data_IF_695196762494
#
_entry.id   IF_695196762494
#
_cell.length_a   1.000
_cell.length_b   1.000
_cell.length_c   1.000
_cell.angle_alpha   90.00
_cell.angle_beta   90.00
_cell.angle_gamma   90.00
#
_symmetry.space_group_name_H-M   'P 1'
#
loop_
_entity.id
_entity.type
_entity.pdbx_description
1 polymer ?
#
# COMPACT_ATOMS: atom_id res chain seq x y z
N UNK A 1 -36.13 -36.39 -26.60
CA UNK A 1 -37.31 -36.35 -25.10
C UNK A 1 -37.58 -37.88 -24.52
N UNK A 2 -36.49 -38.24 -23.89
CA UNK A 2 -36.44 -38.99 -22.61
C UNK A 2 -35.98 -39.04 -21.47
N UNK A 3 -36.79 -38.91 -20.61
CA UNK A 3 -37.19 -38.67 -19.21
C UNK A 3 -35.79 -38.94 -18.42
N UNK A 4 -35.48 -37.73 -17.05
CA UNK A 4 -34.46 -38.37 -16.01
C UNK A 4 -35.51 -39.42 -15.50
N UNK A 5 -34.36 -40.13 -14.25
CA UNK A 5 -35.31 -39.77 -13.11
C UNK A 5 -34.28 -39.36 -11.65
N UNK A 6 -34.66 -38.40 -11.18
CA UNK A 6 -34.15 -37.96 -10.01
C UNK A 6 -34.18 -39.40 -8.79
N UNK A 7 -32.66 -39.40 -8.20
CA UNK A 7 -33.31 -40.35 -6.92
C UNK A 7 -32.62 -39.14 -5.30
N UNK A 8 -33.24 -39.05 -4.38
CA UNK A 8 -32.61 -38.42 -3.65
C UNK A 8 -32.12 -38.83 -2.55
N UNK A 9 -30.79 -38.47 -1.82
CA UNK A 9 -30.02 -38.79 -0.73
C UNK A 9 -30.57 -37.94 0.33
N UNK A 10 -31.43 -38.66 1.00
CA UNK A 10 -31.68 -38.05 2.34
C UNK A 10 -31.13 -38.89 3.67
N UNK A 11 -30.03 -38.53 4.11
CA UNK A 11 -29.33 -39.45 5.49
C UNK A 11 -29.55 -38.15 6.07
N UNK A 12 -30.40 -38.07 7.14
CA UNK A 12 -30.89 -37.92 9.25
C UNK A 12 -29.80 -38.23 9.42
N UNK A 13 -29.07 -38.00 10.05
CA UNK A 13 -28.20 -37.84 11.53
C UNK A 13 -28.30 -36.86 12.38
N UNK A 14 -29.39 -36.90 12.68
CA UNK A 14 -30.10 -36.29 14.33
C UNK A 14 -29.29 -36.70 15.15
N UNK A 15 -27.70 -36.25 15.41
CA UNK A 15 -27.24 -36.59 16.68
C UNK A 15 -27.45 -35.40 17.58
N UNK A 16 -28.39 -35.63 18.01
CA UNK A 16 -28.88 -34.86 19.34
C UNK A 16 -28.24 -34.72 20.58
N UNK A 17 -27.40 -33.41 20.53
CA UNK A 17 -26.34 -33.67 22.44
C UNK A 17 -27.53 -32.41 23.43
N UNK A 18 -27.39 -33.09 24.64
CA UNK A 18 -28.72 -32.21 25.52
C UNK A 18 -27.98 -31.38 26.36
N UNK A 19 -28.07 -30.38 26.30
CA UNK A 19 -27.71 -29.27 27.97
C UNK A 19 -26.19 -28.69 27.88
N UNK A 20 -26.60 -26.93 26.85
CA UNK A 20 -26.15 -26.17 27.31
C UNK A 20 -26.61 -24.92 26.91
N UNK A 21 -27.15 -24.03 28.15
CA UNK A 21 -28.13 -22.69 27.32
C UNK A 21 -27.24 -21.55 26.98
N UNK A 22 -28.17 -21.00 26.03
CA UNK A 22 -27.91 -19.61 25.27
C UNK A 22 -27.77 -18.26 25.90
N UNK A 23 -27.00 -18.20 26.70
CA UNK A 23 -26.79 -17.23 27.88
C UNK A 23 -25.64 -16.36 27.60
N UNK A 24 -26.15 -14.90 27.35
CA UNK A 24 -25.45 -14.00 27.00
C UNK A 24 -24.57 -13.47 25.92
N UNK A 25 -25.78 -12.77 25.39
CA UNK A 25 -24.95 -11.55 23.80
C UNK A 25 -24.31 -10.39 25.17
N UNK A 26 -22.80 -10.92 25.09
CA UNK A 26 -21.94 -9.93 25.32
C UNK A 26 -21.64 -8.64 24.06
N UNK A 27 -22.64 -7.56 24.87
CA UNK A 27 -22.49 -6.21 23.44
C UNK A 27 -21.12 -5.75 24.15
N UNK A 28 -20.26 -6.13 23.80
CA UNK A 28 -19.05 -5.19 23.54
C UNK A 28 -18.72 -4.04 22.57
N UNK A 29 -19.58 -3.17 23.75
CA UNK A 29 -19.95 -1.10 22.99
C UNK A 29 -18.28 -1.26 23.37
N UNK A 30 -18.12 -0.24 22.52
CA UNK A 30 -16.52 0.34 22.38
C UNK A 30 -15.69 0.99 23.03
N UNK A 31 -14.68 -0.05 22.26
CA UNK A 31 -13.30 0.44 22.40
C UNK A 31 -13.39 1.03 21.29
N UNK A 32 -13.71 2.81 21.49
CA UNK A 32 -12.64 3.64 20.74
C UNK A 32 -11.24 3.42 21.34
N UNK A 33 -10.69 2.98 20.16
CA UNK A 33 -9.02 3.11 20.43
C UNK A 33 -8.79 4.54 20.40
N UNK A 34 -8.65 5.72 21.38
CA UNK A 34 -8.38 6.95 21.26
C UNK A 34 -6.65 6.40 21.79
N UNK A 35 -6.08 6.43 20.26
CA UNK A 35 -4.53 6.81 20.88
C UNK A 35 -4.41 8.09 20.21
N UNK A 36 -3.41 9.02 21.22
CA UNK A 36 -2.93 10.10 21.25
C UNK A 36 -1.89 9.76 20.34
N UNK A 37 -2.32 10.53 18.99
CA UNK A 37 -1.28 11.01 17.63
C UNK A 37 -2.20 11.19 16.45
N UNK A 38 -2.50 12.47 16.49
CA UNK A 38 -3.36 12.61 15.24
C UNK A 38 -2.65 13.11 13.73
N UNK A 39 -2.81 11.90 13.34
CA UNK A 39 -2.47 12.00 11.82
C UNK A 39 -3.58 13.48 11.48
N UNK A 40 -2.72 14.47 11.92
CA UNK A 40 -3.44 15.63 11.71
C UNK A 40 -3.70 15.69 10.01
N UNK A 41 -5.50 15.57 10.29
CA UNK A 41 -6.14 15.33 8.85
C UNK A 41 -5.55 16.95 7.24
N UNK A 42 -4.72 16.38 6.51
CA UNK A 42 -4.70 17.21 5.73
C UNK A 42 -5.64 18.35 5.72
N UNK A 43 -5.43 19.61 5.44
CA UNK A 43 -7.03 20.27 5.02
C UNK A 43 -6.99 19.87 3.72
N UNK A 44 -8.29 19.65 3.71
CA UNK A 44 -9.05 19.48 2.52
C UNK A 44 -8.53 19.73 1.16
N UNK A 45 -8.02 20.86 0.84
CA UNK A 45 -7.28 21.43 -0.33
C UNK A 45 -6.05 20.67 -0.67
N UNK A 46 -4.90 20.44 0.45
CA UNK A 46 -3.91 19.69 0.88
C UNK A 46 -4.10 18.25 0.26
N UNK A 47 -5.24 17.16 0.45
CA UNK A 47 -5.18 16.32 0.57
C UNK A 47 -5.53 15.88 -1.53
N UNK A 48 -6.27 17.09 -1.81
CA UNK A 48 -6.79 17.03 -3.33
C UNK A 48 -5.13 17.29 -3.81
N UNK A 49 -4.24 18.27 -3.14
CA UNK A 49 -3.54 18.33 -3.82
C UNK A 49 -2.21 17.23 -4.37
N UNK A 50 -2.19 16.49 -3.40
CA UNK A 50 -1.67 15.54 -2.92
C UNK A 50 -2.08 14.33 -3.61
N UNK A 51 -3.19 13.89 -4.29
CA UNK A 51 -3.82 13.42 -5.18
C UNK A 51 -3.32 13.78 -6.34
N UNK A 52 -3.80 15.10 -6.52
CA UNK A 52 -3.73 15.33 -8.04
C UNK A 52 -1.73 15.19 -8.46
N UNK A 53 -0.84 15.23 -7.62
CA UNK A 53 0.38 14.77 -7.52
C UNK A 53 0.46 13.56 -8.11
N UNK A 54 0.50 12.58 -6.97
CA UNK A 54 0.14 11.43 -7.26
C UNK A 54 -0.40 10.79 -8.86
N UNK A 55 -1.35 11.68 -9.00
CA UNK A 55 -1.75 11.26 -10.39
C UNK A 55 -0.44 11.43 -11.55
N UNK A 56 0.24 12.69 -11.13
CA UNK A 56 0.87 13.18 -12.35
C UNK A 56 2.24 11.85 -11.94
N UNK A 57 2.38 11.67 -11.25
CA UNK A 57 3.61 10.46 -10.75
C UNK A 57 3.04 9.18 -11.24
N UNK A 58 1.72 9.11 -11.94
CA UNK A 58 1.07 7.41 -12.58
C UNK A 58 1.10 6.75 -11.39
N UNK A 59 0.61 7.27 -9.65
CA UNK A 59 0.16 6.22 -9.43
C UNK A 59 -1.43 6.39 -9.22
N UNK A 60 -1.80 5.30 -8.71
CA UNK A 60 -3.53 5.65 -8.58
C UNK A 60 -3.90 6.86 -7.65
N UNK A 61 -4.49 7.98 -8.22
CA UNK A 61 -4.91 9.10 -7.26
C UNK A 61 -6.18 8.93 -6.51
N UNK A 62 -7.02 7.36 -6.46
CA UNK A 62 -7.92 6.58 -5.62
C UNK A 62 -7.12 5.96 -4.37
N UNK A 63 -5.87 5.80 -4.36
CA UNK A 63 -4.99 4.80 -3.48
C UNK A 63 -5.33 5.79 -2.09
N UNK A 64 -6.02 5.39 -0.86
CA UNK A 64 -5.72 5.80 0.55
C UNK A 64 -4.44 6.61 0.62
N UNK A 65 -3.75 5.88 0.19
CA UNK A 65 -2.17 6.62 0.51
C UNK A 65 -1.74 7.86 0.36
N UNK A 66 -2.51 8.32 -1.27
CA UNK A 66 -1.99 9.35 -2.33
C UNK A 66 -2.54 10.50 -1.41
N UNK A 67 -3.38 10.70 -0.17
CA UNK A 67 -4.11 12.05 0.39
C UNK A 67 -2.61 12.24 1.37
N UNK A 68 -1.46 11.78 1.85
CA UNK A 68 -0.85 12.12 2.69
C UNK A 68 0.71 12.19 2.57
N UNK A 69 1.54 13.21 2.54
CA UNK A 69 2.71 13.53 2.48
C UNK A 69 3.72 12.15 2.64
N UNK A 70 3.43 11.26 3.95
CA UNK A 70 3.97 9.57 3.52
C UNK A 70 3.59 8.85 2.39
N UNK A 71 2.14 8.92 2.35
CA UNK A 71 2.02 7.94 1.08
C UNK A 71 1.72 8.42 0.19
N UNK A 72 1.86 9.81 -0.41
CA UNK A 72 2.82 10.00 -1.83
C UNK A 72 4.45 9.97 -1.98
N UNK A 73 5.21 10.64 -1.13
CA UNK A 73 6.49 9.88 -0.88
C UNK A 73 6.73 8.13 -1.20
N UNK A 74 5.86 7.59 -0.77
CA UNK A 74 5.97 5.92 -0.55
C UNK A 74 5.51 5.72 -1.93
N UNK A 75 4.45 6.26 -2.70
CA UNK A 75 4.13 5.93 -4.07
C UNK A 75 5.01 6.25 -4.55
N UNK A 76 5.50 7.92 -4.80
CA UNK A 76 7.16 7.85 -5.51
C UNK A 76 7.93 7.17 -5.86
N UNK A 77 8.20 6.63 -4.44
CA UNK A 77 9.74 5.53 -4.47
C UNK A 77 9.45 4.81 -4.65
N UNK A 78 8.42 4.07 -4.25
CA UNK A 78 8.21 2.70 -5.09
C UNK A 78 8.15 2.70 -6.59
N UNK A 79 7.36 3.24 -7.26
CA UNK A 79 7.50 3.19 -8.56
C UNK A 79 8.41 4.02 -9.52
N UNK A 80 9.47 5.17 -8.47
CA UNK A 80 10.97 5.17 -9.09
C UNK A 80 11.85 3.99 -9.14
N UNK A 81 11.54 3.25 -7.85
CA UNK A 81 12.55 2.37 -8.08
C UNK A 81 12.60 0.79 -8.94
N UNK A 82 10.83 0.67 -9.35
CA UNK A 82 10.47 0.09 -9.88
C UNK A 82 10.74 -0.45 -11.40
N UNK A 83 10.54 1.10 -11.75
CA UNK A 83 10.63 1.33 -13.30
C UNK A 83 12.09 2.22 -13.59
N UNK A 84 12.94 2.18 -12.47
CA UNK A 84 13.86 2.41 -13.24
C UNK A 84 15.31 1.45 -12.75
N UNK A 85 15.33 0.91 -11.54
CA UNK A 85 16.10 -0.22 -11.11
C UNK A 85 15.84 -1.57 -11.45
N UNK A 86 14.04 -2.15 -11.03
CA UNK A 86 13.75 -3.28 -11.03
C UNK A 86 13.00 -4.26 -12.13
N UNK A 87 12.41 -3.89 -12.83
CA UNK A 87 11.73 -3.60 -14.27
C UNK A 87 13.16 -3.89 -14.82
N UNK A 88 14.29 -3.14 -15.48
CA UNK A 88 15.68 -3.47 -16.08
C UNK A 88 15.94 -5.53 -16.12
N UNK A 89 16.02 -5.30 -14.61
CA UNK A 89 16.64 -6.55 -13.86
C UNK A 89 15.36 -7.42 -14.23
N UNK A 90 13.98 -7.50 -14.32
CA UNK A 90 13.24 -8.63 -14.40
C UNK A 90 13.00 -8.98 -15.72
N UNK A 91 13.27 -7.76 -16.57
CA UNK A 91 13.70 -8.04 -18.43
C UNK A 91 14.90 -8.89 -18.90
N UNK A 92 15.71 -8.41 -18.04
CA UNK A 92 16.96 -9.10 -18.70
C UNK A 92 17.05 -10.43 -18.22
N UNK A 93 16.58 -11.03 -16.72
CA UNK A 93 16.76 -12.37 -15.85
C UNK A 93 15.76 -12.63 -17.25
N UNK A 94 14.23 -12.51 -17.89
CA UNK A 94 13.41 -13.48 -18.65
C UNK A 94 14.23 -13.17 -19.79
N UNK A 95 14.98 -12.12 -20.43
CA UNK A 95 15.29 -12.49 -22.18
C UNK A 95 17.13 -13.23 -21.65
N UNK A 96 17.54 -13.40 -21.03
CA UNK A 96 18.14 -14.54 -20.36
C UNK A 96 17.96 -16.00 -20.41
N UNK A 97 16.78 -16.05 -19.80
CA UNK A 97 16.47 -17.24 -19.52
C UNK A 97 15.29 -18.19 -20.68
N UNK A 98 14.89 -17.39 -21.65
CA UNK A 98 14.73 -17.86 -23.03
C UNK A 98 14.95 -18.76 -23.52
N UNK A 99 14.53 -20.05 -23.16
CA UNK A 99 15.36 -21.20 -24.05
C UNK A 99 15.25 -21.50 -25.48
N UNK A 100 16.02 -21.57 -26.30
CA UNK A 100 16.17 -22.26 -27.65
C UNK A 100 15.93 -23.53 -28.13
N UNK A 101 14.22 -23.54 -28.55
CA UNK A 101 14.15 -24.36 -29.03
C UNK A 101 12.09 -24.30 -29.22
N UNK A 102 11.89 -25.80 -28.44
CA UNK A 102 10.62 -25.77 -28.39
C UNK A 102 9.54 -25.41 -26.94
N UNK A 103 10.30 -24.57 -26.30
CA UNK A 103 9.73 -23.64 -25.46
C UNK A 103 10.01 -22.54 -25.66
N UNK A 104 10.89 -21.80 -26.87
CA UNK A 104 11.04 -20.38 -26.58
C UNK A 104 9.59 -19.62 -26.65
N UNK A 105 10.28 -18.36 -26.08
CA UNK A 105 8.87 -17.52 -25.73
C UNK A 105 8.08 -17.28 -26.73
N UNK A 106 6.70 -17.81 -26.80
CA UNK A 106 5.95 -17.55 -27.68
C UNK A 106 5.57 -16.18 -28.58
N UNK A 107 4.75 -16.05 -29.45
CA UNK A 107 4.65 -14.54 -29.87
C UNK A 107 4.03 -13.43 -28.72
N UNK A 108 2.93 -14.28 -28.41
CA UNK A 108 2.34 -13.76 -26.95
C UNK A 108 3.23 -13.04 -26.11
N UNK A 109 4.00 -13.65 -25.32
CA UNK A 109 5.11 -13.28 -24.27
C UNK A 109 6.32 -12.36 -24.52
N UNK A 110 6.52 -12.65 -26.01
CA UNK A 110 7.16 -11.41 -26.96
C UNK A 110 6.39 -10.07 -26.76
N UNK A 111 5.03 -10.07 -27.01
CA UNK A 111 4.28 -9.26 -27.35
C UNK A 111 4.34 -8.55 -25.33
N UNK A 112 3.78 -9.54 -24.36
CA UNK A 112 3.08 -8.94 -23.16
C UNK A 112 4.43 -8.84 -22.37
N UNK A 113 5.57 -9.29 -22.80
CA UNK A 113 6.20 -9.43 -21.48
C UNK A 113 6.71 -8.38 -20.98
N UNK A 114 7.18 -7.25 -21.42
CA UNK A 114 7.25 -5.72 -20.89
C UNK A 114 5.90 -5.62 -19.39
N UNK A 115 4.22 -5.88 -19.61
CA UNK A 115 3.43 -5.88 -18.92
C UNK A 115 3.50 -7.12 -17.51
N UNK A 116 3.96 -8.06 -18.20
CA UNK A 116 4.82 -8.88 -16.86
C UNK A 116 6.17 -8.67 -16.16
N UNK A 117 6.88 -7.99 -16.56
CA UNK A 117 8.20 -7.57 -16.34
C UNK A 117 7.85 -6.20 -15.22
N UNK A 118 6.89 -5.68 -15.47
CA UNK A 118 6.40 -4.37 -14.63
C UNK A 118 5.99 -4.93 -13.45
N UNK A 119 4.89 -5.85 -13.40
CA UNK A 119 3.49 -6.41 -12.73
C UNK A 119 4.81 -6.87 -11.35
N UNK A 120 5.88 -7.83 -12.13
CA UNK A 120 6.63 -8.22 -10.71
C UNK A 120 7.75 -7.19 -10.61
N UNK A 121 8.05 -6.00 -11.37
CA UNK A 121 8.66 -4.74 -11.00
C UNK A 121 8.16 -4.64 -9.67
N UNK A 122 6.41 -4.64 -9.93
CA UNK A 122 5.87 -3.35 -8.78
C UNK A 122 5.75 -4.77 -7.63
N UNK A 123 5.31 -5.84 -7.63
CA UNK A 123 5.31 -6.44 -6.47
C UNK A 123 6.40 -6.79 -5.82
N UNK A 124 7.76 -6.69 -6.23
CA UNK A 124 8.94 -6.98 -5.35
C UNK A 124 8.76 -5.68 -4.45
N UNK A 125 8.42 -4.18 -5.02
CA UNK A 125 8.83 -3.02 -4.87
C UNK A 125 7.72 -2.73 -3.46
N UNK A 126 6.66 -3.16 -3.65
CA UNK A 126 5.15 -3.17 -2.40
C UNK A 126 5.52 -4.54 -1.28
N UNK A 127 7.11 -4.94 -1.64
CA UNK A 127 6.99 -6.33 -0.69
C UNK A 127 7.64 -5.22 1.10
N UNK A 128 7.25 -5.36 2.35
CA UNK A 128 7.89 -4.59 2.86
C UNK A 128 8.54 -4.55 3.78
N UNK A 129 9.49 -3.55 3.68
CA UNK A 129 10.73 -3.30 4.34
C UNK A 129 11.70 -3.17 2.76
N UNK A 130 11.49 -3.07 2.13
CA UNK A 130 12.72 -3.22 0.56
C UNK A 130 13.48 -2.10 0.96
N UNK A 131 14.69 -2.00 1.11
CA UNK A 131 15.78 -1.40 1.56
C UNK A 131 15.85 -0.22 0.30
N UNK A 132 15.69 -0.35 -0.81
CA UNK A 132 15.83 0.87 -1.66
C UNK A 132 14.59 1.86 -1.77
N UNK A 133 13.15 1.23 -1.36
CA UNK A 133 12.34 2.21 -1.39
C UNK A 133 12.28 2.80 0.01
N UNK A 134 12.63 2.37 0.42
CA UNK A 134 12.65 3.01 2.45
C UNK A 134 13.92 4.35 2.06
N UNK A 135 14.90 4.36 1.47
CA UNK A 135 15.69 5.12 1.31
C UNK A 135 15.27 6.11 0.49
N UNK A 136 14.78 6.04 -0.62
CA UNK A 136 14.27 6.94 -1.19
C UNK A 136 12.77 7.90 -0.75
N UNK A 137 11.69 6.52 -0.34
CA UNK A 137 11.09 7.57 0.56
C UNK A 137 11.13 8.28 1.78
N UNK A 138 12.15 8.15 2.44
CA UNK A 138 12.97 9.37 3.42
C UNK A 138 13.04 10.47 2.53
N UNK A 139 13.83 10.52 1.35
CA UNK A 139 14.48 11.47 0.76
C UNK A 139 13.40 12.47 0.05
N UNK A 140 12.37 12.03 -0.41
CA UNK A 140 10.66 12.43 -1.06
C UNK A 140 9.93 13.06 0.19
N UNK A 141 10.11 12.34 1.54
CA UNK A 141 9.16 12.91 2.40
C UNK A 141 10.00 14.38 2.60
N UNK A 142 10.95 14.24 3.18
CA UNK A 142 11.51 15.43 3.67
C UNK A 142 11.45 16.40 1.99
N UNK A 143 11.46 16.39 0.78
CA UNK A 143 11.67 17.23 0.05
C UNK A 143 9.99 17.81 -0.15
N UNK A 144 9.27 16.88 0.21
CA UNK A 144 7.79 16.81 0.15
C UNK A 144 7.48 18.12 1.04
N UNK A 145 7.83 17.79 2.36
CA UNK A 145 7.81 18.53 3.50
C UNK A 145 8.09 20.15 3.83
N UNK A 146 9.19 19.82 2.93
CA UNK A 146 10.04 21.59 2.64
C UNK A 146 9.17 22.22 1.68
N UNK A 147 8.19 21.86 0.46
CA UNK A 147 7.46 22.22 -0.52
C UNK A 147 5.92 22.19 -0.45
N UNK A 148 5.52 21.88 1.19
CA UNK A 148 4.70 21.99 1.78
C UNK A 148 4.31 23.31 2.92
N UNK A 149 5.77 23.52 3.32
CA UNK A 149 6.28 24.39 4.29
C UNK A 149 5.72 24.02 5.65
N UNK A 150 6.01 22.10 5.64
CA UNK A 150 5.76 21.42 6.91
C UNK A 150 6.87 21.30 7.51
N UNK A 151 7.23 22.68 7.94
CA UNK A 151 8.81 22.51 9.22
C UNK A 151 8.08 22.41 10.60
N UNK A 152 8.28 21.40 11.51
CA UNK A 152 7.96 21.48 12.68
C UNK A 152 8.86 22.89 13.28
N UNK A 153 7.72 23.87 13.95
CA UNK A 153 8.39 24.97 14.76
C UNK A 153 8.50 23.84 15.55
N UNK A 154 9.53 23.40 15.77
CA UNK A 154 10.19 23.09 17.41
C UNK A 154 10.52 24.18 18.30
N UNK A 155 9.58 23.91 18.85
CA UNK A 155 9.10 24.87 20.35
C UNK A 155 10.73 25.09 20.92
N UNK A 156 11.09 25.84 21.99
CA UNK A 156 10.43 27.07 22.42
C UNK A 156 11.39 28.16 22.59
N UNK A 157 10.66 29.26 22.64
CA UNK A 157 11.43 30.46 23.03
C UNK A 157 11.58 30.47 24.72
N UNK A 158 13.06 30.24 25.20
CA UNK A 158 12.81 30.47 26.78
C UNK A 158 13.47 31.88 26.67
N UNK A 159 12.72 33.07 26.65
CA UNK A 159 12.24 34.31 26.86
C UNK A 159 12.43 34.20 28.21
N UNK A 160 12.91 33.69 29.15
CA UNK A 160 14.06 33.81 30.74
C UNK A 160 14.27 35.41 30.49
N UNK A 161 14.02 36.64 30.45
CA UNK A 161 14.48 37.58 30.84
C UNK A 161 15.09 37.60 32.48
N UNK A 162 16.30 38.43 32.39
CA UNK A 162 16.92 38.20 33.70
C UNK A 162 17.49 39.71 33.27
N UNK A 163 17.10 40.83 33.20
CA UNK A 163 16.83 42.26 33.29
C UNK A 163 18.55 42.43 34.63
N UNK A 164 19.29 43.44 34.62
CA UNK A 164 20.05 44.55 35.29
C UNK A 164 19.48 43.80 36.69
N UNK A 165 20.32 43.92 37.52
CA UNK A 165 20.56 44.81 38.59
C UNK A 165 21.55 44.67 39.98
N UNK A 166 22.58 46.05 39.78
CA UNK A 166 23.19 46.29 40.74
C UNK A 166 24.46 45.18 41.23
#
# INVERSE_FOLDING_TARGET
MIDTPTSPILVDRQLNMPGMEPGRVVDASSRRFEGPGGVESASPDQAAFLKQMAGRLGADPTDARAGTPEGLARLGAERMVSTALIEPLVREARESSASTGMFAPGPGEKRFGHLMDRSIADSIVASPGFGGVVSIERRLLERINISLGIHESSGAQVSGSTEERS
#
